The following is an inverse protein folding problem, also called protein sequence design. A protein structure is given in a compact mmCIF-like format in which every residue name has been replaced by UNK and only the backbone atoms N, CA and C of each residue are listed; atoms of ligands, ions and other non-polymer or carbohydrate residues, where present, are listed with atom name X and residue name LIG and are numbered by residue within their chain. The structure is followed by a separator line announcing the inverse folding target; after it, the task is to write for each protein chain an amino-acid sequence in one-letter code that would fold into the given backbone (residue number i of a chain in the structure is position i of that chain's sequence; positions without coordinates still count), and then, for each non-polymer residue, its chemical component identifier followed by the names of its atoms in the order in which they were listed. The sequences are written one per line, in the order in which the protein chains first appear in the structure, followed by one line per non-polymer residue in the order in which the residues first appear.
data_IF_052303200020
#
_entry.id   IF_052303200020
#
_cell.length_a   1.000
_cell.length_b   1.000
_cell.length_c   1.000
_cell.angle_alpha   90.00
_cell.angle_beta   90.00
_cell.angle_gamma   90.00
#
_symmetry.space_group_name_H-M   'P 1'
#
loop_
_entity.id
_entity.type
_entity.pdbx_description
1 polymer ?
#
# COMPACT_ATOMS: atom_id res chain seq x y z
N UNK A 1 -33.12 1.24 31.22
CA UNK A 1 -32.46 1.56 30.00
C UNK A 1 -33.69 2.50 29.72
N UNK A 2 -33.02 3.79 29.56
CA UNK A 2 -34.04 4.49 28.92
C UNK A 2 -34.51 4.65 27.15
N UNK A 3 -35.37 4.75 26.78
CA UNK A 3 -35.84 4.69 25.27
C UNK A 3 -34.71 5.39 24.36
N UNK A 4 -34.03 6.91 24.81
CA UNK A 4 -33.41 7.26 24.68
C UNK A 4 -31.26 7.10 24.25
N UNK A 5 -31.49 6.63 25.35
CA UNK A 5 -30.26 5.44 25.65
C UNK A 5 -29.89 4.66 24.53
N UNK A 6 -30.55 3.67 24.32
CA UNK A 6 -31.08 2.63 23.38
C UNK A 6 -30.51 3.30 21.58
N UNK A 7 -31.31 4.09 21.48
CA UNK A 7 -30.71 4.54 20.27
C UNK A 7 -29.18 5.21 19.86
N UNK A 8 -28.94 5.87 20.80
CA UNK A 8 -27.52 6.15 21.02
C UNK A 8 -26.30 4.87 20.57
N UNK A 9 -26.87 4.23 21.37
CA UNK A 9 -25.40 3.15 21.08
C UNK A 9 -26.02 2.12 19.96
N UNK A 10 -26.68 2.50 19.01
CA UNK A 10 -27.41 2.23 17.72
C UNK A 10 -26.64 2.52 16.98
N UNK A 11 -26.44 3.91 17.00
CA UNK A 11 -25.97 4.70 16.51
C UNK A 11 -24.52 4.65 15.91
N UNK A 12 -23.47 4.18 17.70
CA UNK A 12 -21.89 4.49 17.45
C UNK A 12 -21.90 3.19 16.86
N UNK A 13 -22.48 2.04 16.73
CA UNK A 13 -22.27 0.95 16.04
C UNK A 13 -22.79 0.74 15.25
N UNK A 14 -23.70 1.44 14.74
CA UNK A 14 -23.49 1.61 12.75
C UNK A 14 -22.56 2.44 12.44
N UNK A 15 -22.05 3.36 12.96
CA UNK A 15 -21.20 3.69 12.47
C UNK A 15 -19.44 3.33 12.32
N UNK A 16 -19.43 2.99 13.31
CA UNK A 16 -18.35 1.54 13.70
C UNK A 16 -18.38 0.76 12.14
N UNK A 17 -19.75 -0.02 12.53
CA UNK A 17 -19.75 -1.62 11.40
C UNK A 17 -19.65 -0.78 10.19
N UNK A 18 -19.91 0.43 9.74
CA UNK A 18 -19.84 1.23 8.41
C UNK A 18 -18.29 1.44 8.00
N UNK A 19 -17.90 2.05 9.43
CA UNK A 19 -16.28 2.33 8.87
C UNK A 19 -15.48 1.45 9.05
N UNK A 20 -15.95 0.11 9.28
CA UNK A 20 -15.29 -1.10 9.46
C UNK A 20 -15.29 -2.10 8.51
N UNK A 21 -16.35 -2.23 7.63
CA UNK A 21 -16.66 -2.29 6.48
C UNK A 21 -15.88 -1.64 5.30
N UNK A 22 -15.77 -0.98 5.18
CA UNK A 22 -15.16 0.54 4.32
C UNK A 22 -13.84 0.31 4.61
N UNK A 23 -13.10 0.25 6.08
CA UNK A 23 -12.34 0.05 6.43
C UNK A 23 -11.29 -0.82 5.39
N UNK A 24 -12.02 -2.06 5.93
CA UNK A 24 -11.22 -3.45 5.55
C UNK A 24 -11.07 -3.36 4.22
N UNK A 25 -12.28 -2.87 3.57
CA UNK A 25 -12.46 -3.24 2.07
C UNK A 25 -11.30 -2.22 1.70
N UNK A 26 -10.85 -1.39 2.10
CA UNK A 26 -10.04 -0.31 1.57
C UNK A 26 -8.66 -1.21 2.01
N UNK A 27 -7.80 -1.77 3.31
CA UNK A 27 -7.03 -2.69 3.36
C UNK A 27 -7.00 -3.57 2.38
N UNK A 28 -7.77 -4.45 1.75
CA UNK A 28 -7.60 -5.62 1.06
C UNK A 28 -7.28 -4.74 -0.16
N UNK A 29 -7.14 -3.66 -0.99
CA UNK A 29 -6.87 -3.16 -1.66
C UNK A 29 -5.42 -2.69 -1.88
N UNK A 30 -4.38 -3.26 -2.78
CA UNK A 30 -3.08 -3.46 -2.60
C UNK A 30 -2.17 -1.98 -2.57
N UNK A 31 -3.00 -0.95 -3.76
CA UNK A 31 -2.50 -0.05 -3.29
C UNK A 31 -3.00 1.23 -2.81
N UNK A 32 -3.99 0.76 -1.52
CA UNK A 32 -4.38 1.49 -0.44
C UNK A 32 -2.99 1.75 0.87
N UNK A 33 -2.73 2.89 1.26
CA UNK A 33 -1.82 3.11 2.53
C UNK A 33 -3.37 2.80 3.71
N UNK A 34 -2.46 2.39 5.21
CA UNK A 34 -3.57 2.09 6.22
C UNK A 34 -3.64 3.68 6.68
N UNK A 35 -2.74 4.95 6.20
CA UNK A 35 -2.89 6.35 6.81
C UNK A 35 -4.55 6.58 6.54
N UNK A 36 -4.55 7.08 5.15
CA UNK A 36 -6.07 7.37 5.44
C UNK A 36 -7.70 6.74 6.27
N UNK A 37 -7.08 5.92 6.26
CA UNK A 37 -7.63 4.36 7.27
C UNK A 37 -7.90 5.43 9.09
N UNK A 38 -6.68 4.93 9.44
CA UNK A 38 -6.48 5.83 10.43
C UNK A 38 -7.25 7.55 10.62
N UNK A 39 -6.65 7.81 9.88
CA UNK A 39 -6.94 9.26 9.64
C UNK A 39 -8.15 9.16 9.91
N UNK A 40 -8.76 8.98 8.78
CA UNK A 40 -10.71 8.73 8.39
C UNK A 40 -11.54 8.42 10.03
N UNK A 41 -10.98 7.29 10.40
CA UNK A 41 -11.36 6.50 12.05
C UNK A 41 -11.52 7.68 12.41
N UNK A 42 -10.23 8.52 13.26
CA UNK A 42 -10.33 9.37 13.75
C UNK A 42 -10.69 10.47 13.88
N UNK A 43 -11.76 10.69 12.45
CA UNK A 43 -12.75 12.07 12.20
C UNK A 43 -13.67 11.50 12.92
N UNK A 44 -13.98 10.58 12.23
CA UNK A 44 -15.65 9.82 12.02
C UNK A 44 -15.94 9.16 13.70
N UNK A 45 -15.23 8.20 14.12
CA UNK A 45 -15.19 7.54 15.27
C UNK A 45 -14.84 9.01 16.50
N UNK A 46 -14.09 9.64 16.55
CA UNK A 46 -14.52 10.54 17.41
C UNK A 46 -15.58 11.27 17.62
N UNK A 47 -15.98 11.86 16.23
CA UNK A 47 -17.18 12.90 15.88
C UNK A 47 -18.85 11.87 16.76
N UNK A 48 -18.58 10.84 16.57
CA UNK A 48 -19.41 9.82 16.71
C UNK A 48 -19.62 9.60 18.00
N UNK A 49 -18.53 9.16 18.91
CA UNK A 49 -18.08 9.19 20.10
C UNK A 49 -18.77 10.33 20.97
N UNK A 50 -18.49 11.21 20.46
CA UNK A 50 -18.74 13.10 20.97
C UNK A 50 -20.02 13.64 20.74
N UNK A 51 -20.50 13.12 19.96
CA UNK A 51 -21.88 13.25 19.63
C UNK A 51 -23.25 13.06 20.96
N UNK A 52 -22.81 11.50 21.12
CA UNK A 52 -24.28 10.89 21.66
C UNK A 52 -24.26 10.64 22.90
N UNK A 53 -23.33 11.89 23.73
CA UNK A 53 -23.49 11.46 25.22
C UNK A 53 -23.18 13.04 25.70
N UNK A 54 -23.94 13.99 26.19
CA UNK A 54 -24.68 15.34 26.79
C UNK A 54 -23.04 14.72 28.12
N UNK A 55 -22.47 15.07 28.14
CA UNK A 55 -21.53 15.00 29.41
C UNK A 55 -20.59 16.59 29.58
N UNK A 56 -21.35 17.34 30.60
CA UNK A 56 -20.81 18.60 30.46
C UNK A 56 -18.96 18.75 30.72
N UNK A 57 -18.25 18.03 30.84
CA UNK A 57 -16.51 17.60 31.10
C UNK A 57 -15.97 17.28 30.59
N UNK A 58 -16.11 16.79 29.31
CA UNK A 58 -14.85 16.78 28.13
C UNK A 58 -14.90 14.89 28.44
N UNK A 59 -14.88 14.70 29.67
CA UNK A 59 -14.32 12.99 29.78
C UNK A 59 -14.93 12.25 28.24
N UNK A 60 -15.93 12.49 27.39
CA UNK A 60 -16.05 11.68 26.57
C UNK A 60 -15.29 11.60 25.26
N UNK A 61 -14.40 12.97 25.06
CA UNK A 61 -13.51 13.12 23.69
C UNK A 61 -12.41 11.74 24.48
N UNK A 62 -11.98 12.04 25.62
CA UNK A 62 -10.86 10.84 25.26
C UNK A 62 -11.26 9.53 25.71
N UNK A 63 -12.70 9.41 25.77
CA UNK A 63 -13.23 7.69 25.81
C UNK A 63 -13.42 7.79 23.98
N UNK A 64 -13.46 8.56 23.45
CA UNK A 64 -13.88 8.43 21.90
C UNK A 64 -12.21 8.14 21.18
N UNK A 65 -11.52 8.88 21.80
CA UNK A 65 -10.06 8.85 21.35
C UNK A 65 -9.39 7.57 21.19
N UNK A 66 -9.51 6.89 22.70
CA UNK A 66 -9.28 5.63 23.32
C UNK A 66 -10.14 4.48 22.18
N UNK A 67 -11.03 4.53 22.50
CA UNK A 67 -12.30 3.68 21.49
C UNK A 67 -11.43 3.73 20.08
N UNK A 68 -11.14 5.20 19.59
CA UNK A 68 -10.62 4.81 18.08
C UNK A 68 -9.51 4.81 17.72
N UNK A 69 -8.38 4.59 19.02
CA UNK A 69 -7.18 3.92 18.69
C UNK A 69 -7.28 1.97 19.20
N UNK A 70 -8.60 2.03 19.92
CA UNK A 70 -8.46 0.13 20.06
C UNK A 70 -9.33 -0.24 18.67
N UNK A 71 -9.88 0.55 18.39
CA UNK A 71 -10.81 -0.09 16.35
C UNK A 71 -9.37 -0.09 15.85
N UNK A 72 -8.29 0.91 15.28
CA UNK A 72 -7.55 1.24 14.54
C UNK A 72 -6.77 -0.45 14.97
N UNK A 73 -6.31 -0.48 15.87
CA UNK A 73 -5.00 -1.70 15.92
C UNK A 73 -6.43 -2.85 15.85
N UNK A 74 -7.39 -3.31 16.34
CA UNK A 74 -8.42 -3.98 15.67
C UNK A 74 -8.61 -4.25 14.31
N UNK A 75 -8.93 -3.78 13.43
CA UNK A 75 -9.25 -3.29 12.03
C UNK A 75 -7.86 -3.49 11.26
N UNK A 76 -6.42 -3.03 11.51
CA UNK A 76 -5.89 -3.59 10.71
C UNK A 76 -4.75 -5.04 11.17
N UNK A 77 -5.04 -5.55 12.26
CA UNK A 77 -5.14 -6.99 12.74
C UNK A 77 -5.92 -7.98 12.02
N UNK A 78 -7.11 -7.60 12.05
CA UNK A 78 -8.17 -8.53 11.20
C UNK A 78 -7.77 -8.10 9.64
N UNK A 79 -7.17 -7.05 9.36
CA UNK A 79 -6.76 -6.84 7.62
C UNK A 79 -5.77 -7.66 7.43
N UNK A 80 -4.71 -7.70 8.32
CA UNK A 80 -3.28 -8.80 8.50
C UNK A 80 -3.95 -10.14 8.63
N UNK A 81 -4.97 -10.15 9.31
CA UNK A 81 -5.30 -11.82 9.24
C UNK A 81 -6.10 -12.15 7.66
N UNK A 82 -6.77 -11.39 7.50
CA UNK A 82 -7.56 -11.87 5.89
C UNK A 82 -6.60 -12.16 5.03
N UNK A 83 -5.36 -10.70 4.95
CA UNK A 83 -4.61 -10.44 3.72
C UNK A 83 -4.00 -12.04 3.58
N UNK A 84 -3.34 -12.63 5.16
CA UNK A 84 -2.16 -13.61 5.12
C UNK A 84 -3.44 -15.08 4.60
N UNK A 85 -4.30 -15.17 5.49
CA UNK A 85 -4.65 -16.62 5.04
C UNK A 85 -5.80 -16.58 4.04
N UNK A 86 -6.45 -15.52 3.69
CA UNK A 86 -7.36 -15.34 2.49
C UNK A 86 -6.87 -15.07 1.47
N UNK A 87 -5.74 -14.35 1.08
CA UNK A 87 -4.61 -13.99 -0.04
C UNK A 87 -3.31 -14.73 -0.34
N UNK A 88 -2.79 -14.71 1.28
CA UNK A 88 -1.54 -15.00 0.84
C UNK A 88 -1.07 -16.68 0.54
N UNK A 89 -1.79 -17.37 1.48
CA UNK A 89 -2.43 -18.47 1.22
C UNK A 89 -2.89 -19.48 -0.09
N UNK A 90 -3.61 -18.44 -0.61
CA UNK A 90 -4.34 -18.73 -1.63
C UNK A 90 -3.09 -19.09 -2.54
N UNK A 91 -2.54 -17.58 -2.65
CA UNK A 91 -1.01 -17.51 -3.76
C UNK A 91 0.10 -18.54 -3.74
N UNK A 92 0.45 -19.34 -2.18
CA UNK A 92 1.58 -19.76 -2.05
C UNK A 92 1.81 -20.85 -2.61
N UNK A 93 1.17 -21.23 -4.14
CA UNK A 93 1.35 -22.41 -4.71
C UNK A 93 1.80 -22.09 -6.17
N UNK A 94 1.47 -20.74 -6.40
CA UNK A 94 1.65 -20.21 -7.37
C UNK A 94 3.16 -20.58 -7.93
N UNK A 95 4.36 -20.67 -8.40
CA UNK A 95 5.09 -20.18 -9.07
C UNK A 95 5.63 -18.77 -9.88
N UNK A 96 4.78 -18.23 -10.43
CA UNK A 96 4.68 -16.70 -11.00
C UNK A 96 4.39 -16.05 -10.14
N UNK A 97 3.84 -16.33 -9.12
CA UNK A 97 3.66 -15.29 -7.66
C UNK A 97 4.84 -14.82 -6.92
N UNK A 98 5.76 -16.56 -6.83
CA UNK A 98 7.20 -17.04 -6.10
C UNK A 98 8.09 -16.08 -6.86
N UNK A 99 8.06 -16.18 -8.05
CA UNK A 99 9.15 -15.66 -8.88
C UNK A 99 9.09 -14.39 -8.59
N UNK A 100 7.74 -13.64 -9.02
CA UNK A 100 7.30 -12.23 -9.11
C UNK A 100 8.10 -11.21 -7.54
N UNK A 101 7.55 -11.69 -6.67
CA UNK A 101 8.32 -11.62 -5.21
C UNK A 101 9.81 -11.92 -4.86
N UNK A 102 10.24 -12.44 -5.76
CA UNK A 102 11.81 -12.89 -5.92
C UNK A 102 11.78 -13.85 -4.94
N UNK A 103 11.18 -15.48 -4.40
CA UNK A 103 10.91 -16.52 -3.35
C UNK A 103 12.61 -16.44 -2.76
N UNK A 104 13.51 -16.82 -4.19
CA UNK A 104 15.28 -17.26 -4.05
C UNK A 104 16.28 -16.07 -3.80
N UNK A 105 15.58 -14.35 -4.09
CA UNK A 105 16.39 -13.60 -3.38
C UNK A 105 16.87 -13.92 -1.85
N UNK A 106 18.21 -13.26 -1.42
CA UNK A 106 19.04 -13.14 -0.23
C UNK A 106 17.88 -12.33 0.84
N UNK A 107 17.55 -11.16 0.25
CA UNK A 107 16.63 -10.55 0.77
C UNK A 107 15.40 -11.09 1.35
N UNK A 108 14.58 -11.83 0.82
CA UNK A 108 13.22 -12.70 0.48
C UNK A 108 13.49 -13.75 1.68
N UNK A 109 14.45 -14.52 1.68
CA UNK A 109 14.89 -15.46 2.35
C UNK A 109 15.27 -14.98 4.12
N UNK A 110 16.05 -13.97 3.96
CA UNK A 110 16.23 -13.66 5.03
C UNK A 110 14.81 -12.69 5.74
N UNK A 111 13.99 -12.64 5.26
CA UNK A 111 12.91 -11.82 5.97
C UNK A 111 12.09 -13.10 6.21
N UNK A 112 12.21 -14.50 5.35
CA UNK A 112 11.33 -15.48 6.30
C UNK A 112 12.32 -16.07 7.00
N UNK A 113 13.13 -15.95 7.20
CA UNK A 113 14.23 -16.01 8.32
C UNK A 113 13.86 -15.54 9.57
N UNK A 114 13.89 -14.14 9.36
CA UNK A 114 13.33 -13.27 10.76
C UNK A 114 11.92 -13.22 11.47
N UNK A 115 11.13 -13.63 10.09
CA UNK A 115 9.31 -13.75 10.71
C UNK A 115 9.71 -14.99 10.75
N UNK A 116 10.29 -15.99 10.61
CA UNK A 116 9.84 -17.57 11.90
C UNK A 116 10.53 -17.46 13.13
N UNK A 117 10.96 -16.37 13.69
CA UNK A 117 11.62 -16.23 14.65
C UNK A 117 10.84 -16.80 15.40
N UNK A 118 11.20 -17.40 16.89
CA UNK A 118 9.95 -17.09 17.87
C UNK A 118 9.77 -15.81 18.50
N UNK A 119 8.84 -15.69 18.97
CA UNK A 119 8.58 -14.50 19.69
C UNK A 119 8.17 -13.16 19.07
N UNK A 120 8.88 -12.09 19.50
CA UNK A 120 8.87 -10.70 19.23
C UNK A 120 10.02 -10.15 19.14
N UNK A 121 11.10 -10.12 17.99
CA UNK A 121 12.13 -9.69 18.00
C UNK A 121 11.81 -8.46 17.13
N UNK A 122 13.17 -7.21 17.14
CA UNK A 122 12.79 -5.69 16.70
C UNK A 122 13.15 -5.95 15.22
N UNK A 123 13.69 -6.65 14.81
CA UNK A 123 13.72 -7.31 13.33
C UNK A 123 12.67 -7.88 12.70
N UNK A 124 11.64 -8.29 13.32
CA UNK A 124 10.65 -8.75 12.98
C UNK A 124 9.58 -7.83 12.63
N UNK A 125 9.37 -7.20 13.92
CA UNK A 125 8.93 -5.93 14.30
C UNK A 125 9.06 -4.64 12.95
N UNK A 126 10.08 -4.23 12.68
CA UNK A 126 10.39 -3.42 11.79
C UNK A 126 9.97 -4.14 10.51
N UNK A 127 10.55 -5.41 10.06
CA UNK A 127 9.78 -5.83 8.68
C UNK A 127 8.19 -5.82 8.70
N UNK A 128 7.51 -6.19 9.79
CA UNK A 128 5.83 -6.46 9.65
C UNK A 128 5.43 -4.74 9.87
N UNK A 129 6.15 -3.66 10.21
CA UNK A 129 5.36 -2.61 10.10
C UNK A 129 6.20 -1.16 9.57
N UNK A 130 7.23 -1.84 9.04
CA UNK A 130 7.72 -0.72 8.42
C UNK A 130 7.27 -1.30 6.55
N UNK A 131 7.50 -2.50 6.51
CA UNK A 131 6.54 -2.93 4.81
C UNK A 131 5.43 -2.60 4.50
N UNK A 132 5.00 -1.89 3.22
CA UNK A 132 3.55 -2.03 3.13
C UNK A 132 3.16 -3.26 3.48
N UNK A 133 1.83 -2.49 4.36
CA UNK A 133 0.69 -3.22 5.02
C UNK A 133 0.29 -4.40 3.95
N UNK A 134 -0.18 -4.11 2.69
CA UNK A 134 -0.41 -5.60 2.22
C UNK A 134 -0.08 -6.85 1.88
N UNK A 135 1.23 -5.54 0.81
CA UNK A 135 2.23 -6.88 0.97
C UNK A 135 3.11 -7.89 1.63
N UNK A 136 3.22 -6.90 2.52
CA UNK A 136 3.56 -7.80 3.55
C UNK A 136 2.73 -8.91 4.65
N UNK A 137 1.89 -8.58 4.44
CA UNK A 137 0.86 -9.71 4.96
C UNK A 137 0.61 -10.20 4.10
N UNK A 138 -0.23 -10.33 3.29
CA UNK A 138 0.45 -11.03 2.02
C UNK A 138 1.02 -11.96 1.59
N UNK A 139 2.85 -11.53 1.72
CA UNK A 139 4.16 -12.57 1.88
C UNK A 139 3.96 -12.96 3.28
N UNK A 140 3.64 -12.65 4.41
CA UNK A 140 3.77 -13.78 5.30
C UNK A 140 2.61 -15.56 4.95
N UNK A 141 1.61 -15.02 4.31
CA UNK A 141 0.58 -16.51 3.71
C UNK A 141 1.45 -17.18 3.10
N UNK A 142 2.32 -16.36 1.77
CA UNK A 142 2.99 -17.57 1.14
C UNK A 142 3.99 -17.83 1.67
N UNK A 143 4.53 -17.80 2.31
CA UNK A 143 5.89 -18.30 3.21
C UNK A 143 5.32 -19.27 4.33
N UNK A 144 3.93 -19.11 4.45
CA UNK A 144 2.91 -20.21 5.39
C UNK A 144 3.55 -19.78 6.52
N UNK A 145 3.16 -18.50 7.24
CA UNK A 145 3.69 -18.28 8.59
C UNK A 145 2.28 -18.47 9.69
N UNK A 146 2.40 -18.90 10.77
CA UNK A 146 1.71 -19.21 11.59
C UNK A 146 1.15 -17.73 11.97
N UNK A 147 -0.13 -17.86 11.88
CA UNK A 147 -0.91 -16.35 11.96
C UNK A 147 -0.46 -15.26 13.24
N UNK A 148 -0.95 -16.09 14.68
CA UNK A 148 -0.96 -15.74 15.77
C UNK A 148 0.48 -15.04 15.97
N UNK A 149 1.31 -15.70 15.68
CA UNK A 149 3.11 -15.03 16.06
C UNK A 149 3.06 -13.59 15.22
N UNK A 150 2.44 -14.10 14.49
CA UNK A 150 2.58 -12.65 13.08
C UNK A 150 1.67 -11.56 13.90
N UNK A 151 0.06 -11.73 14.29
CA UNK A 151 -0.21 -10.87 14.96
C UNK A 151 0.02 -10.38 15.72
N UNK A 152 0.65 -10.99 16.62
CA UNK A 152 0.84 -10.49 17.89
C UNK A 152 2.37 -9.44 17.69
N UNK A 153 3.24 -9.65 16.72
CA UNK A 153 4.40 -9.06 16.29
C UNK A 153 4.05 -7.93 15.72
N UNK A 154 2.97 -7.91 14.75
CA UNK A 154 2.56 -6.32 14.48
C UNK A 154 1.37 -5.69 15.69
N UNK A 155 1.20 -5.76 16.80
CA UNK A 155 0.71 -5.08 17.61
C UNK A 155 1.71 -3.62 18.02
N UNK A 156 2.69 -3.72 17.63
CA UNK A 156 3.43 -2.47 18.14
C UNK A 156 2.97 -1.10 17.08
N UNK A 157 2.22 -1.92 15.60
CA UNK A 157 1.66 -1.03 14.96
C UNK A 157 0.87 0.46 15.68
N UNK A 158 0.26 -0.04 16.71
CA UNK A 158 -0.10 1.15 17.76
C UNK A 158 0.78 2.29 17.58
N UNK A 159 2.04 1.77 17.52
CA UNK A 159 2.85 3.55 17.56
C UNK A 159 2.72 4.31 16.80
N UNK A 160 2.54 3.80 15.44
CA UNK A 160 2.81 4.03 13.87
C UNK A 160 1.21 4.73 13.80
N UNK A 161 0.13 4.51 14.00
CA UNK A 161 -1.52 4.43 14.17
C UNK A 161 -1.55 5.45 15.23
N UNK A 162 -0.87 5.87 15.89
CA UNK A 162 -1.62 6.68 17.27
C UNK A 162 -1.34 7.63 16.79
N UNK A 163 -0.34 8.40 16.25
CA UNK A 163 -0.20 9.86 15.80
C UNK A 163 -1.07 10.02 14.49
N UNK A 164 -1.70 9.20 13.73
CA UNK A 164 -2.64 10.09 12.41
C UNK A 164 -3.94 9.89 12.99
N UNK A 165 -4.42 8.82 14.06
CA UNK A 165 -5.39 8.88 14.16
C UNK A 165 -5.72 10.14 15.13
N UNK A 166 -4.88 10.63 16.38
CA UNK A 166 -5.08 11.21 16.86
C UNK A 166 -5.21 12.87 15.89
N UNK A 167 -4.31 12.93 15.07
CA UNK A 167 -4.31 13.60 14.24
C UNK A 167 -6.29 14.11 13.54
N UNK A 168 -6.24 12.99 12.60
CA UNK A 168 -7.84 13.05 12.24
C UNK A 168 -8.87 13.52 13.81
N UNK A 169 -8.38 13.18 14.95
CA UNK A 169 -9.55 13.22 15.64
C UNK A 169 -9.79 14.32 16.66
N UNK A 170 -8.09 15.14 16.57
CA UNK A 170 -8.03 16.38 16.45
C UNK A 170 -8.27 17.78 15.35
N UNK A 171 -8.35 16.93 14.23
CA UNK A 171 -9.01 17.59 13.01
C UNK A 171 -10.12 17.91 13.42
N UNK A 172 -10.99 17.45 13.95
CA UNK A 172 -12.47 17.31 13.67
C UNK A 172 -12.79 17.97 15.16
N UNK A 173 -11.81 17.71 16.81
CA UNK A 173 -12.06 18.70 17.47
C UNK A 173 -11.89 20.18 17.11
N UNK A 174 -10.83 20.45 16.62
CA UNK A 174 -10.82 22.18 16.05
C UNK A 174 -11.90 22.76 15.28
N UNK A 175 -12.99 21.77 14.96
CA UNK A 175 -14.07 22.78 14.89
C UNK A 175 -14.96 22.71 15.47
N UNK A 176 -14.91 22.23 17.00
CA UNK A 176 -15.66 22.53 18.35
C UNK A 176 -15.28 23.72 19.07
N UNK A 177 -16.20 24.54 19.36
CA UNK A 177 -15.73 26.10 20.35
C UNK A 177 -14.71 25.50 21.77
N UNK A 178 -13.49 26.40 21.86
CA UNK A 178 -12.90 25.66 23.13
C UNK A 178 -11.76 24.93 22.48
N UNK A 179 -12.08 24.27 21.69
CA UNK A 179 -10.62 22.86 20.87
C UNK A 179 -10.06 23.52 19.64
N UNK A 180 -9.77 25.15 19.64
CA UNK A 180 -8.83 25.85 18.64
C UNK A 180 -7.43 25.28 18.54
N UNK A 181 -6.59 24.91 19.84
CA UNK A 181 -5.63 24.30 19.74
C UNK A 181 -5.70 23.38 19.14
N UNK A 182 -6.10 22.05 18.63
CA UNK A 182 -6.47 21.08 18.04
C UNK A 182 -6.44 21.47 16.72
N UNK A 183 -6.31 22.04 15.31
CA UNK A 183 -6.10 22.40 14.42
C UNK A 183 -4.53 22.30 14.51
N UNK A 184 -3.57 23.23 15.19
CA UNK A 184 -2.37 23.01 15.42
C UNK A 184 -1.93 21.98 15.79
N UNK A 185 -2.50 20.86 16.73
CA UNK A 185 -2.01 19.56 17.10
C UNK A 185 -2.39 18.85 15.84
N UNK A 186 -3.28 19.08 15.16
CA UNK A 186 -3.38 18.08 13.81
C UNK A 186 -2.11 18.00 13.13
N UNK A 187 -1.53 19.09 12.48
CA UNK A 187 -0.57 19.50 11.97
C UNK A 187 0.91 18.54 12.22
N UNK A 188 0.89 19.07 13.83
CA UNK A 188 2.16 18.47 14.36
C UNK A 188 2.30 16.94 14.55
N UNK A 189 0.99 16.30 14.74
CA UNK A 189 0.51 14.82 14.39
C UNK A 189 0.88 14.25 13.18
N UNK A 190 0.56 14.71 12.58
CA UNK A 190 0.57 14.44 11.26
C UNK A 190 2.48 14.57 10.19
N UNK A 191 2.90 15.42 10.87
CA UNK A 191 4.33 15.33 10.75
C UNK A 191 4.67 14.62 11.75
N UNK A 192 4.74 14.14 12.86
CA UNK A 192 4.81 12.80 13.88
C UNK A 192 4.67 11.37 12.65
N UNK A 193 3.63 11.52 12.28
CA UNK A 193 3.10 10.43 11.96
C UNK A 193 4.06 10.09 10.73
N UNK A 194 3.76 11.16 9.47
CA UNK A 194 4.65 10.86 8.58
C UNK A 194 6.56 10.81 8.97
N UNK A 195 6.72 11.20 9.95
CA UNK A 195 8.15 10.76 10.30
C UNK A 195 8.56 9.47 10.96
N UNK A 196 7.46 9.33 11.84
CA UNK A 196 7.19 7.67 12.24
C UNK A 196 7.48 6.90 11.20
N UNK A 197 6.38 6.54 10.68
CA UNK A 197 5.95 5.61 9.34
C UNK A 197 7.52 5.63 8.10
N UNK A 198 8.27 7.17 8.36
CA UNK A 198 9.64 6.94 7.41
C UNK A 198 10.71 6.13 7.94
N UNK A 199 10.63 6.36 9.40
CA UNK A 199 11.78 5.53 10.25
C UNK A 199 11.49 4.26 9.90
N UNK A 200 10.56 4.08 10.24
CA UNK A 200 9.64 2.60 10.39
C UNK A 200 10.22 1.76 9.63
N UNK A 201 10.38 2.82 7.88
CA UNK A 201 10.84 2.01 6.65
C UNK A 201 12.43 2.07 6.56
N UNK A 202 13.30 3.08 6.97
CA UNK A 202 14.51 2.72 7.25
C UNK A 202 14.72 1.73 8.63
N UNK A 203 14.37 1.68 9.08
CA UNK A 203 14.43 0.71 10.19
C UNK A 203 14.22 -0.82 9.48
N UNK A 204 13.06 -1.08 8.77
CA UNK A 204 12.67 -2.59 8.18
C UNK A 204 13.97 -2.27 7.29
N UNK A 205 14.61 -1.74 6.54
CA UNK A 205 15.57 -1.73 5.56
C UNK A 205 17.05 -2.22 6.34
N UNK A 206 17.63 -1.36 6.98
CA UNK A 206 18.28 -1.43 8.13
C UNK A 206 18.56 -2.68 8.41
N UNK A 207 17.30 -3.29 9.73
CA UNK A 207 17.45 -4.58 10.12
C UNK A 207 17.44 -5.83 9.68
N UNK A 208 16.90 -5.75 8.20
CA UNK A 208 17.04 -6.37 6.90
C UNK A 208 18.30 -7.18 6.19
N UNK A 209 19.39 -5.72 5.84
CA UNK A 209 20.20 -5.71 5.46
C UNK A 209 21.32 -6.16 6.58
N UNK A 210 21.45 -5.71 7.84
CA UNK A 210 22.21 -6.21 8.92
C UNK A 210 21.99 -8.11 8.83
N UNK A 211 20.52 -8.67 8.77
CA UNK A 211 20.49 -9.61 8.94
C UNK A 211 21.23 -10.50 7.72
N UNK A 212 21.39 -10.31 6.55
CA UNK A 212 21.72 -10.97 5.10
C UNK A 212 23.21 -11.36 5.23
N UNK A 213 24.17 -9.86 6.20
CA UNK A 213 25.18 -10.30 6.32
C UNK A 213 25.23 -11.64 7.56
N UNK A 214 24.82 -11.22 8.84
CA UNK A 214 24.81 -11.94 10.00
C UNK A 214 24.47 -13.22 9.45
N UNK A 215 23.21 -13.63 9.09
CA UNK A 215 22.60 -15.03 8.82
C UNK A 215 23.48 -15.74 7.35
N UNK A 216 24.48 -15.12 6.80
CA UNK A 216 25.26 -15.49 5.47
C UNK A 216 25.50 -17.00 5.41
N UNK A 217 25.59 -17.76 6.35
CA UNK A 217 25.93 -19.22 6.53
C UNK A 217 24.89 -19.65 6.40
N UNK A 218 23.72 -19.40 7.49
CA UNK A 218 22.49 -20.09 7.28
C UNK A 218 21.90 -20.02 6.50
N UNK A 219 21.94 -18.61 5.26
CA UNK A 219 21.20 -18.27 4.18
C UNK A 219 22.05 -19.37 2.59
N UNK A 220 23.21 -19.60 2.93
CA UNK A 220 24.04 -20.91 2.13
C UNK A 220 23.08 -22.51 2.55
N UNK A 221 22.77 -22.54 3.37
CA UNK A 221 22.04 -23.99 3.91
C UNK A 221 20.79 -24.01 3.48
N UNK A 222 20.58 -23.20 3.52
CA UNK A 222 18.69 -22.91 3.27
C UNK A 222 18.34 -23.30 1.85
N UNK A 223 17.58 -24.38 1.32
CA UNK A 223 17.27 -24.95 0.25
C UNK A 223 16.62 -23.91 -0.84
N UNK A 224 16.73 -23.76 -2.09
CA UNK A 224 15.89 -22.82 -2.88
C UNK A 224 14.49 -23.57 -3.28
N UNK A 225 13.88 -22.64 -3.40
CA UNK A 225 12.20 -23.38 -4.53
C UNK A 225 12.89 -23.47 -5.64
N UNK A 226 12.82 -24.78 -5.76
CA UNK A 226 13.38 -25.16 -7.27
C UNK A 226 12.50 -25.42 -8.40
N UNK A 227 11.30 -25.37 -8.14
CA UNK A 227 10.22 -24.54 -9.17
C UNK A 227 10.44 -23.27 -9.82
N UNK A 228 10.68 -22.63 -8.77
CA UNK A 228 10.53 -21.07 -9.43
C UNK A 228 12.61 -20.70 -9.55
N UNK A 229 13.21 -21.61 -9.23
CA UNK A 229 15.19 -21.38 -9.57
C UNK A 229 14.96 -21.96 -11.18
N UNK A 230 14.17 -22.96 -11.47
CA UNK A 230 14.14 -22.81 -12.73
C UNK A 230 13.76 -22.53 -13.81
N UNK A 231 12.37 -21.78 -13.53
CA UNK A 231 11.64 -20.47 -14.09
C UNK A 231 12.57 -19.34 -14.29
N UNK A 232 12.93 -19.50 -13.33
CA UNK A 232 14.04 -17.83 -12.79
C UNK A 232 15.24 -18.15 -14.03
N UNK A 233 15.77 -19.08 -14.29
CA UNK A 233 16.56 -20.15 -15.52
C UNK A 233 16.00 -19.44 -16.41
N UNK A 234 14.72 -19.67 -16.67
CA UNK A 234 14.49 -19.59 -18.67
C UNK A 234 14.16 -18.07 -18.88
N UNK A 235 13.73 -17.37 -17.65
CA UNK A 235 13.67 -15.96 -17.78
C UNK A 235 14.70 -15.28 -17.92
N UNK A 236 15.35 -15.45 -17.51
CA UNK A 236 17.61 -14.83 -17.40
C UNK A 236 17.61 -15.28 -18.72
N UNK A 237 17.47 -16.32 -19.67
CA UNK A 237 17.80 -16.89 -20.55
C UNK A 237 17.13 -15.78 -21.94
N UNK A 238 15.91 -15.63 -21.34
CA UNK A 238 15.42 -14.96 -22.48
C UNK A 238 15.54 -13.34 -22.01
N UNK A 239 15.80 -12.88 -20.95
CA UNK A 239 16.04 -11.24 -20.81
C UNK A 239 17.60 -11.60 -21.50
N UNK A 240 18.46 -12.17 -20.97
CA UNK A 240 19.60 -12.01 -21.63
C UNK A 240 19.52 -11.78 -23.08
N UNK A 241 19.12 -13.01 -24.17
CA UNK A 241 18.22 -12.28 -25.15
C UNK A 241 17.61 -10.73 -25.96
N UNK A 242 17.17 -10.84 -24.47
CA UNK A 242 15.89 -9.95 -24.99
C UNK A 242 17.41 -8.53 -25.07
N UNK A 243 18.27 -8.38 -24.12
CA UNK A 243 19.09 -7.31 -23.35
C UNK A 243 20.00 -7.35 -25.03
N UNK A 244 20.42 -8.51 -25.56
CA UNK A 244 21.19 -8.15 -26.93
C UNK A 244 20.59 -7.66 -28.13
N UNK A 245 18.94 -7.86 -28.05
CA UNK A 245 18.45 -7.35 -29.27
C UNK A 245 17.57 -6.39 -28.89
N UNK A 246 17.41 -5.80 -28.09
CA UNK A 246 16.62 -4.69 -27.58
C UNK A 246 17.51 -3.33 -27.68
N UNK A 247 18.96 -3.90 -27.88
CA UNK A 247 19.83 -2.45 -28.08
C UNK A 247 19.29 -1.17 -28.78
N UNK A 248 19.65 0.12 -29.25
CA UNK A 248 19.12 0.51 -29.76
C UNK A 248 19.86 0.68 -31.27
N UNK A 249 21.26 0.10 -30.93
CA UNK A 249 21.64 -0.15 -32.42
C UNK A 249 21.34 -1.09 -32.98
N UNK A 250 20.16 -2.05 -32.59
CA UNK A 250 20.01 -3.32 -32.99
C UNK A 250 18.55 -3.24 -33.57
N UNK A 251 17.66 -2.40 -32.55
CA UNK A 251 16.20 -2.40 -33.07
C UNK A 251 16.41 -1.03 -34.45
N UNK A 252 14.87 -1.42 -35.44
CA UNK A 252 14.89 -0.54 -36.35
C UNK A 252 14.34 0.43 -35.93
N UNK A 253 14.50 1.63 -37.36
CA UNK A 253 14.18 3.02 -36.89
C UNK A 253 13.01 3.56 -36.36
N UNK A 254 11.91 2.22 -36.79
CA UNK A 254 10.23 2.65 -36.73
C UNK A 254 10.18 1.79 -35.02
N UNK A 255 11.06 0.93 -34.64
CA UNK A 255 11.15 1.41 -33.16
C UNK A 255 11.34 2.13 -32.09
N UNK A 256 12.70 2.67 -32.23
CA UNK A 256 13.17 3.59 -31.81
C UNK A 256 12.06 4.64 -32.38
N UNK A 257 11.21 5.30 -33.41
CA UNK A 257 10.36 6.30 -33.29
C UNK A 257 9.45 6.06 -32.02
N UNK A 258 8.10 4.66 -32.00
CA UNK A 258 7.93 4.49 -31.51
C UNK A 258 8.25 4.92 -29.93
N UNK A 259 9.75 4.37 -29.55
CA UNK A 259 9.44 4.44 -28.12
C UNK A 259 10.31 5.96 -27.60
N UNK A 260 10.31 7.04 -29.00
CA UNK A 260 10.95 8.03 -28.57
C UNK A 260 9.77 8.84 -28.42
N UNK A 261 8.59 8.68 -29.40
CA UNK A 261 6.98 8.92 -28.70
C UNK A 261 6.88 9.15 -27.72
N UNK A 262 6.37 7.35 -27.34
CA UNK A 262 6.12 6.88 -25.98
C UNK A 262 6.84 7.51 -24.92
N UNK A 263 7.92 8.20 -24.84
CA UNK A 263 8.63 8.42 -24.06
C UNK A 263 8.11 9.99 -24.10
N UNK A 264 8.13 10.61 -25.06
CA UNK A 264 7.98 11.79 -25.00
C UNK A 264 6.26 12.31 -24.46
N UNK A 265 5.03 11.51 -24.90
CA UNK A 265 4.15 11.56 -24.30
C UNK A 265 3.60 11.00 -22.86
N UNK A 266 4.78 10.01 -22.47
CA UNK A 266 4.28 9.67 -20.60
C UNK A 266 5.35 10.98 -20.28
N UNK A 267 6.55 11.66 -20.17
CA UNK A 267 7.27 12.82 -20.04
C UNK A 267 6.02 13.92 -20.05
N UNK A 268 5.56 14.34 -21.00
CA UNK A 268 4.59 15.79 -21.26
C UNK A 268 3.31 15.07 -20.34
N UNK A 269 2.94 13.98 -19.91
CA UNK A 269 1.69 14.10 -19.43
C UNK A 269 1.74 14.07 -17.69
N UNK A 270 3.33 13.51 -17.34
CA UNK A 270 3.82 13.63 -15.83
C UNK A 270 3.87 14.80 -15.81
N UNK A 271 5.02 15.77 -16.46
CA UNK A 271 4.93 17.40 -16.47
C UNK A 271 3.46 18.27 -16.60
N UNK A 272 2.31 17.86 -17.32
CA UNK A 272 1.16 18.66 -17.24
C UNK A 272 0.25 18.50 -15.53
N UNK A 273 0.27 17.13 -15.25
CA UNK A 273 -0.25 16.95 -14.17
C UNK A 273 0.67 17.66 -13.19
N UNK A 274 1.95 17.59 -12.65
CA UNK A 274 2.57 17.93 -11.79
C UNK A 274 2.73 19.18 -11.84
N UNK A 275 3.25 20.09 -12.65
CA UNK A 275 3.09 21.31 -12.68
C UNK A 275 1.69 22.06 -13.18
N UNK A 276 0.69 21.55 -13.76
CA UNK A 276 -0.31 22.18 -14.00
C UNK A 276 -1.48 21.61 -13.58
N UNK A 277 -1.06 21.06 -12.15
CA UNK A 277 -2.35 20.42 -11.34
C UNK A 277 -3.89 21.06 -11.24
N UNK A 278 -3.66 22.29 -11.11
CA UNK A 278 -4.70 23.21 -10.92
C UNK A 278 -5.56 23.12 -12.43
N UNK A 279 -5.12 23.17 -13.57
CA UNK A 279 -5.89 22.96 -14.69
C UNK A 279 -6.15 21.73 -15.10
N UNK A 280 -5.59 20.55 -14.24
CA UNK A 280 -5.52 19.40 -15.05
C UNK A 280 -7.04 18.71 -14.57
N UNK A 281 -6.94 19.30 -12.72
CA UNK A 281 -7.89 18.93 -12.27
C UNK A 281 -8.67 20.15 -11.53
N UNK A 282 -10.15 19.51 -10.80
CA UNK A 282 -11.24 20.39 -10.25
C UNK A 282 -10.81 20.49 -8.95
N UNK A 283 -10.98 21.86 -8.17
CA UNK A 283 -9.97 21.66 -6.73
C UNK A 283 -11.49 20.89 -5.82
N UNK A 284 -10.90 19.50 -5.32
CA UNK A 284 -11.75 19.03 -4.16
C UNK A 284 -11.05 19.13 -2.90
N UNK A 285 -11.54 19.90 -2.50
CA UNK A 285 -10.70 20.75 -1.02
C UNK A 285 -10.52 19.66 0.41
N UNK A 286 -11.63 19.06 0.51
CA UNK A 286 -11.45 18.37 1.91
C UNK A 286 -12.34 17.63 1.56
N UNK A 287 -11.88 16.33 2.94
CA UNK A 287 -11.79 15.03 2.98
C UNK A 287 -13.73 15.36 2.56
N UNK A 288 -14.27 15.87 3.14
CA UNK A 288 -15.63 16.47 3.58
C UNK A 288 -16.61 16.37 2.48
N UNK A 289 -15.51 16.69 1.20
CA UNK A 289 -16.46 17.24 0.09
C UNK A 289 -17.18 15.86 -0.87
N UNK A 290 -18.30 16.13 -1.29
CA UNK A 290 -19.03 14.91 -2.00
C UNK A 290 -19.11 15.38 -3.11
N UNK A 291 -19.54 14.40 -3.87
CA UNK A 291 -19.04 14.00 -5.31
C UNK A 291 -20.71 14.97 -5.74
N UNK A 292 -21.68 14.89 -5.08
CA UNK A 292 -22.68 15.84 -5.52
C UNK A 292 -22.68 17.37 -5.25
N UNK A 293 -22.21 17.30 -4.44
CA UNK A 293 -21.83 19.22 -4.02
C UNK A 293 -20.93 19.58 -5.00
N UNK A 294 -19.58 19.03 -5.07
CA UNK A 294 -18.00 19.69 -5.35
C UNK A 294 -17.97 18.72 -6.84
N UNK A 295 -18.50 17.73 -7.50
CA UNK A 295 -18.52 17.29 -8.38
C UNK A 295 -19.92 17.42 -9.53
N UNK A 296 -20.87 18.05 -9.48
CA UNK A 296 -22.42 18.11 -10.07
C UNK A 296 -22.83 16.76 -10.39
N UNK A 297 -22.28 15.70 -9.15
CA UNK A 297 -22.83 14.46 -9.47
C UNK A 297 -21.93 13.33 -10.13
N UNK A 298 -21.04 13.52 -10.42
CA UNK A 298 -20.15 12.35 -11.54
C UNK A 298 -18.63 12.82 -11.13
N UNK A 299 -18.03 11.55 -11.03
CA UNK A 299 -16.89 11.56 -10.20
C UNK A 299 -15.89 12.11 -11.66
N UNK A 300 -16.40 12.40 -12.86
CA UNK A 300 -15.60 12.30 -14.33
C UNK A 300 -15.15 14.13 -14.29
N UNK A 301 -16.50 14.50 -13.16
CA UNK A 301 -15.59 16.30 -13.58
C UNK A 301 -14.49 16.28 -12.51
N UNK A 302 -14.30 15.76 -12.43
CA UNK A 302 -12.62 15.54 -11.43
C UNK A 302 -11.78 16.05 -12.53
N UNK A 303 -11.48 15.43 -13.89
CA UNK A 303 -11.21 16.00 -14.44
C UNK A 303 -11.04 17.24 -15.48
N UNK A 304 -10.38 18.21 -15.70
CA UNK A 304 -10.89 19.20 -16.98
C UNK A 304 -10.62 18.55 -18.26
N UNK A 305 -10.49 19.49 -19.06
CA UNK A 305 -10.02 19.44 -20.84
C UNK A 305 -8.69 19.33 -20.53
N UNK A 306 -7.42 19.69 -20.38
CA UNK A 306 -6.22 19.58 -19.61
C UNK A 306 -5.97 18.05 -18.88
N UNK A 307 -6.74 17.69 -17.77
CA UNK A 307 -6.65 16.53 -17.25
C UNK A 307 -6.98 15.48 -18.28
N UNK A 308 -8.09 15.18 -19.10
CA UNK A 308 -8.23 14.49 -20.10
C UNK A 308 -7.22 14.45 -21.14
N UNK A 309 -6.98 15.49 -21.79
CA UNK A 309 -5.54 15.44 -22.50
C UNK A 309 -4.32 14.56 -22.12
N UNK A 310 -3.71 14.85 -20.41
CA UNK A 310 -2.99 13.76 -19.77
C UNK A 310 -3.40 12.96 -19.66
N UNK A 311 -4.24 11.95 -19.31
CA UNK A 311 -4.78 10.75 -19.62
C UNK A 311 -5.05 10.70 -20.90
N UNK A 312 -5.32 10.93 -21.85
CA UNK A 312 -5.03 10.17 -23.10
C UNK A 312 -3.42 10.41 -23.59
N UNK A 313 -2.94 10.93 -23.35
CA UNK A 313 -1.31 11.01 -23.76
C UNK A 313 -0.57 9.80 -22.78
N UNK A 314 -0.99 9.58 -21.39
CA UNK A 314 -0.49 8.93 -20.68
C UNK A 314 -1.05 7.16 -21.22
N UNK A 315 -2.14 6.64 -21.63
CA UNK A 315 -2.89 6.12 -22.69
C UNK A 315 -2.15 5.56 -23.60
N UNK A 316 -1.74 6.58 -24.38
CA UNK A 316 -1.30 6.55 -25.84
C UNK A 316 0.38 5.83 -26.04
N UNK A 317 0.48 6.60 -24.56
CA UNK A 317 2.30 6.25 -24.73
C UNK A 317 2.44 4.64 -23.91
N UNK A 318 1.40 4.17 -22.62
CA UNK A 318 1.54 2.85 -22.66
C UNK A 318 0.68 2.08 -23.89
N UNK A 319 0.07 2.39 -24.25
CA UNK A 319 -0.82 1.68 -25.60
C UNK A 319 1.07 1.26 -27.03
N UNK A 320 1.65 2.47 -26.98
CA UNK A 320 2.98 2.41 -27.80
C UNK A 320 3.98 1.56 -27.39
N UNK A 321 4.15 1.81 -25.94
CA UNK A 321 5.06 0.62 -25.56
C UNK A 321 4.82 -0.71 -25.49
N UNK A 322 3.43 -0.85 -25.17
CA UNK A 322 2.93 -2.44 -25.04
C UNK A 322 3.36 -3.22 -26.57
N UNK A 323 2.94 -2.50 -27.31
CA UNK A 323 3.05 -3.02 -28.82
C UNK A 323 4.75 -3.20 -29.36
N UNK A 324 5.34 -2.29 -28.90
CA UNK A 324 6.96 -2.50 -28.43
C UNK A 324 7.36 -3.45 -27.95
N UNK A 325 7.06 -3.75 -26.73
CA UNK A 325 7.04 -4.50 -26.06
C UNK A 325 6.85 -6.00 -26.54
N UNK A 326 5.39 -5.94 -26.97
CA UNK A 326 5.01 -7.56 -27.46
C UNK A 326 5.59 -7.73 -28.91
N UNK A 327 6.12 -6.74 -29.81
CA UNK A 327 6.95 -6.94 -30.85
C UNK A 327 8.40 -7.50 -30.94
N UNK A 328 9.33 -7.05 -29.72
CA UNK A 328 10.46 -7.37 -29.44
C UNK A 328 10.47 -8.86 -28.53
N UNK A 329 9.22 -9.24 -27.90
CA UNK A 329 8.65 -10.13 -27.52
C UNK A 329 8.56 -11.64 -28.31
N UNK A 330 8.20 -11.21 -29.93
CA UNK A 330 8.47 -11.93 -30.97
C UNK A 330 9.45 -12.08 -31.59
N UNK A 331 10.52 -11.23 -31.92
CA UNK A 331 11.81 -11.04 -31.94
C UNK A 331 12.19 -11.68 -31.18
N UNK A 332 12.57 -12.03 -30.07
CA UNK A 332 13.12 -12.80 -29.54
C UNK A 332 12.88 -13.76 -29.23
N UNK A 333 11.46 -14.70 -29.50
CA UNK A 333 11.04 -15.91 -29.51
C UNK A 333 11.46 -16.51 -30.91
N UNK A 334 11.37 -16.05 -31.59
CA UNK A 334 11.73 -16.49 -33.06
C UNK A 334 13.17 -16.74 -33.49
N UNK A 335 13.89 -15.89 -32.54
CA UNK A 335 15.56 -15.64 -32.60
C UNK A 335 15.71 -17.10 -31.55
N UNK A 336 14.85 -17.22 -30.34
CA UNK A 336 15.78 -18.64 -29.73
C UNK A 336 15.41 -19.56 -30.23
N UNK A 337 13.90 -19.65 -31.27
CA UNK A 337 13.67 -21.35 -32.24
C UNK A 337 14.75 -21.25 -33.17
N UNK A 338 15.30 -20.55 -33.27
CA UNK A 338 16.36 -20.69 -34.55
C UNK A 338 17.55 -20.96 -33.96
N UNK A 339 17.76 -20.38 -32.53
CA UNK A 339 18.94 -20.80 -32.09
C UNK A 339 18.88 -22.91 -31.58
N UNK A 340 17.78 -23.06 -31.11
CA UNK A 340 17.79 -24.38 -30.67
C UNK A 340 17.49 -25.34 -31.85
N UNK A 341 16.85 -25.09 -33.30
CA UNK A 341 16.90 -25.56 -34.79
C UNK A 341 18.73 -25.83 -34.65
N UNK A 342 19.62 -25.62 -34.66
CA UNK A 342 20.59 -25.62 -35.12
C UNK A 342 21.47 -26.55 -34.25
N UNK A 343 21.25 -27.23 -32.90
CA UNK A 343 21.95 -28.22 -32.13
C UNK A 343 21.04 -29.51 -32.38
#
# INVERSE_FOLDING_TARGET
MNPGETNYYLGMFYVTAIVFLVGITLFLLPPVAGVPIYFTAGIILTAAGTSYEESPSGSNVWAAIAYTFVFCIAIKLVACAIQQNGFGMCLRNSVAVKQFIGINTHGMRTARLILKRPGMNIAKVAILIGAPDWPISVLCGILNLPLLPILFSTLPVGFLTAPIMLAGSFLYLGTMDGWEWASTMTTILLLLGGGVQFCSMLAFMYFLDQEVVTSAELLKEMPYDEDVRQADEQVSRRQKRYAELATWKTIGCGSRLVLGVAMFLMTASCYLVQLGSTYCFTPFPDVTSTVAEDLDGSVLNLFKALGWIAVAMFVLACILLDLFNRYMASVVSADMKAAEDQF
#
